data_IF_574304820294
#
_entry.id   IF_574304820294
#
_cell.length_a   1.000
_cell.length_b   1.000
_cell.length_c   1.000
_cell.angle_alpha   90.00
_cell.angle_beta   90.00
_cell.angle_gamma   90.00
#
_symmetry.space_group_name_H-M   'P 1'
#
loop_
_entity.id
_entity.type
_entity.pdbx_description
1 polymer ?
#
# COMPACT_ATOMS: atom_id res chain seq x y z
N UNK A 1 29.57 -9.90 40.09
CA UNK A 1 27.57 -9.00 39.66
C UNK A 1 28.00 -7.65 40.28
N UNK A 2 28.33 -6.56 39.60
CA UNK A 2 28.29 -5.66 40.68
C UNK A 2 27.05 -4.83 40.73
N UNK A 3 26.67 -4.63 42.13
CA UNK A 3 25.32 -4.34 42.60
C UNK A 3 24.92 -2.61 41.84
N UNK A 4 25.73 -1.99 41.60
CA UNK A 4 25.96 -0.87 41.40
C UNK A 4 25.72 -0.71 40.02
N UNK A 5 25.55 -1.45 39.32
CA UNK A 5 25.92 -1.45 37.69
C UNK A 5 24.92 -0.71 37.20
N UNK A 6 24.43 0.63 36.63
CA UNK A 6 23.38 0.88 35.74
C UNK A 6 23.36 1.22 34.73
N UNK A 7 22.50 0.52 33.47
CA UNK A 7 22.45 0.86 32.58
C UNK A 7 21.57 2.02 31.69
N UNK A 8 22.42 3.33 30.97
CA UNK A 8 21.23 4.57 30.49
C UNK A 8 21.53 4.58 28.83
N UNK A 9 20.29 4.37 28.60
CA UNK A 9 20.46 4.77 27.06
C UNK A 9 20.15 5.64 26.44
N UNK A 10 20.79 6.64 25.44
CA UNK A 10 20.52 7.77 24.77
C UNK A 10 20.27 7.66 23.05
N UNK A 11 19.10 8.31 22.54
CA UNK A 11 18.70 8.73 21.17
C UNK A 11 19.43 9.97 20.84
N UNK A 12 20.42 10.39 19.87
CA UNK A 12 20.36 11.49 19.52
C UNK A 12 20.86 12.49 20.90
N UNK A 13 21.63 11.85 21.93
CA UNK A 13 22.03 13.06 22.95
C UNK A 13 20.85 13.00 24.06
N UNK A 14 20.22 12.29 24.08
CA UNK A 14 18.55 12.29 24.82
C UNK A 14 18.43 11.02 25.28
N UNK A 15 17.94 11.03 26.63
CA UNK A 15 17.91 9.78 27.03
C UNK A 15 16.62 9.31 26.58
N UNK A 16 16.71 7.93 26.46
CA UNK A 16 15.84 6.99 25.43
C UNK A 16 14.82 6.91 26.40
N UNK A 17 13.46 7.94 25.36
CA UNK A 17 12.00 7.52 26.09
C UNK A 17 11.74 6.56 26.52
N UNK A 18 10.75 6.55 27.37
CA UNK A 18 10.02 4.72 27.61
C UNK A 18 8.49 4.75 26.39
N UNK A 19 9.39 3.76 25.48
CA UNK A 19 7.99 3.19 24.47
C UNK A 19 7.48 2.01 24.94
N UNK A 20 6.71 1.51 24.31
CA UNK A 20 6.51 -0.26 24.19
C UNK A 20 7.06 -0.78 23.10
N UNK A 21 7.71 -0.09 22.52
CA UNK A 21 8.93 -0.68 21.32
C UNK A 21 10.27 -0.74 21.79
N UNK A 22 10.71 -0.07 22.19
CA UNK A 22 11.97 -0.17 22.71
C UNK A 22 11.87 -1.33 24.26
N UNK A 23 12.35 -2.58 24.04
CA UNK A 23 12.47 -3.24 25.07
C UNK A 23 14.39 -3.46 25.29
N UNK A 24 14.73 -3.83 26.61
CA UNK A 24 16.33 -3.27 27.03
C UNK A 24 16.34 -4.56 27.59
N UNK A 25 17.52 -5.93 27.74
CA UNK A 25 17.59 -6.87 28.24
C UNK A 25 19.36 -6.54 28.99
N UNK A 26 19.06 -6.66 29.88
CA UNK A 26 20.84 -6.55 30.86
C UNK A 26 20.58 -8.02 31.58
N UNK A 27 21.50 -8.97 30.99
CA UNK A 27 21.60 -10.31 31.67
C UNK A 27 23.09 -10.44 31.81
N UNK A 28 23.68 -10.48 33.28
CA UNK A 28 24.89 -11.15 32.96
C UNK A 28 26.01 -10.60 32.35
N UNK A 29 26.26 -9.65 32.12
CA UNK A 29 27.31 -8.50 31.85
C UNK A 29 26.62 -8.22 29.82
N UNK A 30 25.51 -9.05 29.74
CA UNK A 30 25.07 -8.96 28.34
C UNK A 30 23.78 -7.68 28.52
N UNK A 31 23.93 -6.52 27.32
CA UNK A 31 23.08 -5.42 27.38
C UNK A 31 22.57 -5.41 26.08
N UNK A 32 21.39 -5.55 25.44
CA UNK A 32 20.93 -5.26 24.24
C UNK A 32 19.68 -4.30 24.54
N UNK A 33 19.54 -3.75 23.19
CA UNK A 33 17.96 -2.70 22.61
C UNK A 33 17.80 -3.20 22.00
N UNK A 34 16.48 -3.79 21.59
CA UNK A 34 15.08 -4.09 20.84
C UNK A 34 14.61 -2.76 20.71
N UNK A 35 14.83 -2.73 19.15
CA UNK A 35 13.35 -1.69 18.72
C UNK A 35 12.32 -2.21 17.39
N UNK A 36 11.40 -2.56 18.22
CA UNK A 36 10.03 -2.92 17.31
C UNK A 36 9.64 -1.98 16.59
N UNK A 37 9.21 -2.39 15.16
CA UNK A 37 8.61 -1.51 14.09
C UNK A 37 9.54 -0.31 13.91
N UNK A 38 10.36 -0.30 13.06
CA UNK A 38 11.48 0.61 13.04
C UNK A 38 10.57 1.82 11.85
N UNK A 39 10.61 3.32 12.36
CA UNK A 39 10.46 3.87 11.59
C UNK A 39 11.32 4.94 11.45
N UNK A 40 11.15 5.64 10.58
CA UNK A 40 12.24 6.77 9.79
C UNK A 40 12.92 8.03 11.11
N UNK A 41 12.13 8.06 11.90
CA UNK A 41 12.04 9.01 13.16
C UNK A 41 13.26 8.36 14.22
N UNK A 42 13.39 6.92 13.76
CA UNK A 42 13.93 5.84 14.86
C UNK A 42 15.64 6.24 14.24
N UNK A 43 16.07 6.77 13.02
CA UNK A 43 17.22 6.64 12.74
C UNK A 43 17.75 8.16 13.52
N UNK A 44 18.99 7.67 13.60
CA UNK A 44 20.12 8.48 15.08
C UNK A 44 21.22 8.03 15.26
N UNK A 45 21.68 8.87 16.31
CA UNK A 45 23.10 7.90 16.83
C UNK A 45 22.72 7.45 18.15
N UNK A 46 22.44 6.30 18.81
CA UNK A 46 21.85 5.55 19.98
C UNK A 46 23.13 5.59 20.60
N UNK A 47 23.54 5.83 21.78
CA UNK A 47 24.85 5.28 22.85
C UNK A 47 24.21 4.50 24.06
N UNK A 48 25.14 3.96 24.19
CA UNK A 48 24.56 3.02 25.63
C UNK A 48 25.75 3.67 27.24
N UNK A 49 25.46 4.16 28.06
CA UNK A 49 26.65 4.16 29.50
C UNK A 49 26.26 3.54 30.50
N UNK A 50 27.43 2.59 30.79
CA UNK A 50 27.31 1.80 31.82
C UNK A 50 28.11 2.92 32.88
N UNK A 51 27.66 2.80 34.13
CA UNK A 51 28.09 3.49 35.44
C UNK A 51 28.02 2.74 36.63
N UNK A 52 29.43 2.45 37.03
CA UNK A 52 29.42 1.85 38.72
C UNK A 52 30.25 2.87 39.43
N UNK A 53 30.07 1.96 40.34
CA UNK A 53 31.09 3.20 41.71
C UNK A 53 32.61 3.11 41.31
N UNK A 54 33.14 1.97 40.53
CA UNK A 54 34.60 2.77 40.16
C UNK A 54 34.72 3.82 38.68
N UNK A 55 33.70 3.83 37.71
CA UNK A 55 33.75 4.76 36.62
C UNK A 55 32.43 4.55 36.10
N UNK A 56 32.56 4.90 34.59
CA UNK A 56 31.86 4.99 33.64
C UNK A 56 32.71 4.67 32.09
N UNK A 57 31.77 3.74 31.50
CA UNK A 57 31.83 3.42 30.05
C UNK A 57 30.74 3.87 29.00
N UNK A 58 30.96 4.65 27.93
CA UNK A 58 30.13 4.79 26.78
C UNK A 58 30.37 3.83 25.41
N UNK A 59 29.21 3.45 24.80
CA UNK A 59 29.70 3.16 23.44
C UNK A 59 28.47 3.60 22.68
N UNK A 60 28.52 3.90 21.65
CA UNK A 60 28.10 4.44 20.05
C UNK A 60 27.87 4.01 19.45
N UNK A 61 26.77 4.16 18.55
CA UNK A 61 26.70 3.62 16.95
C UNK A 61 25.48 4.62 16.25
N UNK A 62 26.09 4.60 15.33
CA UNK A 62 24.77 4.97 14.11
C UNK A 62 24.07 4.56 13.35
N UNK A 63 22.54 4.52 13.81
CA UNK A 63 21.39 3.48 13.15
C UNK A 63 20.74 4.17 11.91
N UNK A 64 20.73 4.15 10.86
CA UNK A 64 20.20 4.17 9.37
C UNK A 64 18.50 2.92 9.25
N UNK A 65 17.74 3.92 9.41
CA UNK A 65 16.45 3.03 9.32
C UNK A 65 15.69 3.72 8.00
N UNK A 66 15.54 2.56 6.72
CA UNK A 66 15.50 3.15 5.51
C UNK A 66 14.43 2.38 5.39
N UNK A 67 13.24 3.28 5.39
CA UNK A 67 11.71 3.13 5.16
C UNK A 67 11.84 2.40 3.76
N UNK A 68 11.33 1.41 3.27
CA UNK A 68 10.78 0.60 2.10
C UNK A 68 9.26 1.63 1.71
N UNK A 69 9.80 2.44 0.67
CA UNK A 69 9.15 2.91 -0.11
C UNK A 69 7.93 2.64 -0.45
N UNK A 70 6.47 2.82 -0.46
CA UNK A 70 5.11 2.63 -0.70
C UNK A 70 4.89 2.96 -2.27
N UNK A 71 4.53 1.25 -2.66
CA UNK A 71 4.31 1.52 -4.47
C UNK A 71 5.25 2.14 -5.52
N UNK A 72 5.98 1.21 -6.57
CA UNK A 72 6.80 1.69 -7.51
C UNK A 72 5.25 2.35 -8.29
N UNK A 73 5.74 3.71 -8.61
CA UNK A 73 4.79 4.89 -8.66
C UNK A 73 5.08 4.55 -10.60
N UNK A 74 5.84 4.60 -10.61
CA UNK A 74 6.47 4.40 -12.38
C UNK A 74 5.89 3.17 -13.21
N UNK A 75 5.60 3.44 -14.21
CA UNK A 75 4.93 2.52 -15.37
C UNK A 75 5.77 1.48 -15.29
N UNK A 76 5.80 0.01 -14.90
CA UNK A 76 6.74 -1.17 -14.89
C UNK A 76 7.03 -1.57 -16.79
N UNK A 77 6.01 -0.72 -17.33
CA UNK A 77 5.75 -1.53 -19.38
C UNK A 77 5.65 0.05 -20.02
N UNK A 78 6.77 0.52 -20.33
CA UNK A 78 6.60 1.72 -21.35
C UNK A 78 5.96 1.26 -22.50
N UNK A 79 6.41 0.24 -23.07
CA UNK A 79 4.98 -0.27 -24.39
C UNK A 79 3.54 -0.20 -24.03
N UNK A 80 3.36 -0.55 -22.68
CA UNK A 80 2.09 -0.57 -22.65
C UNK A 80 0.79 1.00 -22.89
N UNK A 81 2.26 2.21 -22.91
CA UNK A 81 1.43 3.38 -22.43
C UNK A 81 1.01 3.72 -23.95
N UNK A 82 2.15 3.12 -25.18
CA UNK A 82 1.87 3.82 -26.41
C UNK A 82 1.11 2.67 -26.91
N UNK A 83 0.68 1.18 -26.60
CA UNK A 83 -0.50 1.09 -26.85
C UNK A 83 -1.80 1.60 -26.96
N UNK A 84 -2.06 2.37 -25.28
CA UNK A 84 -3.12 3.12 -25.11
C UNK A 84 -2.91 3.95 -25.27
N UNK A 85 -1.92 4.93 -26.11
CA UNK A 85 -2.27 5.95 -26.40
C UNK A 85 -2.89 5.75 -28.06
N UNK A 86 -2.31 4.84 -29.22
CA UNK A 86 -2.35 4.33 -30.02
C UNK A 86 -4.63 3.59 -30.26
N UNK A 87 -4.50 3.29 -29.22
CA UNK A 87 -6.19 3.15 -28.60
C UNK A 87 -6.91 4.42 -28.85
N UNK A 88 -6.29 5.24 -28.14
CA UNK A 88 -6.87 6.47 -27.96
C UNK A 88 -6.95 7.62 -29.18
N UNK A 89 -5.62 7.32 -29.64
CA UNK A 89 -6.08 8.08 -30.73
C UNK A 89 -6.96 7.32 -32.22
N UNK A 90 -7.07 6.26 -32.13
CA UNK A 90 -8.25 5.54 -32.76
C UNK A 90 -9.43 6.01 -32.71
N UNK A 91 -9.80 7.39 -33.47
CA UNK A 91 -11.39 7.76 -33.42
C UNK A 91 -11.90 6.13 -32.77
N UNK A 92 -12.95 7.07 -31.83
CA UNK A 92 -14.06 5.99 -31.79
C UNK A 92 -14.86 5.40 -32.62
N UNK A 93 -15.05 4.32 -32.63
CA UNK A 93 -15.84 4.10 -34.41
C UNK A 93 -17.31 4.24 -34.33
N UNK A 94 -16.99 5.35 -35.07
CA UNK A 94 -18.96 6.05 -35.49
C UNK A 94 -19.77 5.10 -35.87
N UNK A 95 -20.44 4.65 -34.96
CA UNK A 95 -21.65 3.87 -35.37
C UNK A 95 -22.03 4.60 -36.87
N UNK A 96 -22.45 4.30 -37.72
CA UNK A 96 -22.37 4.61 -39.51
C UNK A 96 -24.22 5.10 -39.12
N UNK A 97 -24.78 6.18 -39.09
CA UNK A 97 -25.81 6.89 -38.62
C UNK A 97 -26.20 6.57 -40.38
N UNK A 98 -27.22 5.32 -39.68
CA UNK A 98 -28.40 4.66 -40.85
C UNK A 98 -29.29 5.86 -40.53
N UNK A 99 -29.54 6.34 -41.56
CA UNK A 99 -30.88 7.26 -41.61
C UNK A 99 -31.89 6.57 -41.45
N UNK A 100 -32.95 6.96 -39.82
CA UNK A 100 -33.48 6.91 -39.84
C UNK A 100 -34.78 7.08 -40.21
N UNK A 101 -35.46 6.24 -40.83
CA UNK A 101 -36.97 6.68 -41.36
C UNK A 101 -37.67 7.61 -40.65
N UNK A 102 -38.09 8.56 -40.73
CA UNK A 102 -38.75 9.77 -40.20
C UNK A 102 -40.18 8.99 -40.61
N UNK A 103 -40.75 8.28 -39.63
CA UNK A 103 -42.32 7.98 -40.05
C UNK A 103 -42.68 9.32 -39.05
N UNK A 104 -43.92 9.25 -39.78
CA UNK A 104 -44.83 10.61 -39.33
C UNK A 104 -46.10 9.92 -38.81
N UNK A 105 -46.08 8.72 -38.59
CA UNK A 105 -47.36 7.69 -38.57
C UNK A 105 -46.75 7.09 -36.76
N UNK A 106 -47.95 6.99 -35.81
CA UNK A 106 -48.25 6.92 -34.41
C UNK A 106 -47.81 5.00 -34.95
N UNK A 107 -47.05 4.54 -34.06
CA UNK A 107 -46.34 2.98 -34.15
C UNK A 107 -47.68 2.44 -34.39
N UNK A 108 -47.60 1.80 -35.69
CA UNK A 108 -48.93 0.84 -35.63
C UNK A 108 -48.08 -0.77 -35.75
N UNK A 109 -48.75 -2.08 -34.92
CA UNK A 109 -47.87 -3.42 -35.65
C UNK A 109 -48.35 -3.91 -36.69
N UNK A 110 -46.86 -3.79 -37.51
CA UNK A 110 -46.62 -3.87 -39.08
C UNK A 110 -46.94 -5.87 -39.14
N UNK A 111 -47.07 -6.35 -38.57
CA UNK A 111 -47.50 -7.68 -38.24
C UNK A 111 -49.00 -7.84 -37.19
N UNK A 112 -49.92 -8.86 -37.28
CA UNK A 112 -50.82 -9.33 -36.10
C UNK A 112 -50.06 -10.31 -35.57
N UNK A 113 -50.45 -9.46 -34.19
CA UNK A 113 -49.87 -10.42 -32.79
C UNK A 113 -50.58 -11.52 -33.03
N UNK A 114 -49.72 -12.59 -33.15
CA UNK A 114 -49.67 -14.30 -32.92
C UNK A 114 -49.51 -14.56 -32.02
N UNK A 115 -50.82 -15.25 -31.47
CA UNK A 115 -50.85 -16.22 -29.58
C UNK A 115 -50.03 -17.27 -29.80
N UNK A 116 -48.42 -17.28 -29.04
CA UNK A 116 -47.78 -18.82 -28.91
C UNK A 116 -48.12 -19.30 -27.96
N UNK A 117 -49.42 -20.50 -27.73
CA UNK A 117 -49.80 -20.60 -26.52
C UNK A 117 -49.16 -21.61 -26.10
N UNK A 118 -47.84 -22.26 -26.67
CA UNK A 118 -47.27 -23.93 -26.63
C UNK A 118 -45.76 -23.20 -26.33
N UNK A 119 -45.13 -22.08 -25.46
CA UNK A 119 -43.55 -22.14 -25.40
C UNK A 119 -43.38 -22.77 -23.69
N UNK A 120 -42.35 -23.62 -23.90
CA UNK A 120 -42.17 -24.14 -22.36
C UNK A 120 -41.62 -23.20 -21.64
N UNK A 121 -41.65 -23.09 -20.09
CA UNK A 121 -41.00 -21.55 -19.59
C UNK A 121 -39.93 -21.55 -19.19
N UNK A 122 -39.17 -20.73 -20.01
CA UNK A 122 -37.87 -20.62 -20.25
C UNK A 122 -37.22 -20.56 -21.76
N UNK A 123 -37.97 -20.60 -22.73
CA UNK A 123 -37.65 -20.10 -23.74
C UNK A 123 -37.76 -19.26 -24.63
N UNK A 124 -37.08 -19.18 -25.64
CA UNK A 124 -37.10 -17.66 -26.48
C UNK A 124 -38.28 -17.67 -27.49
N UNK A 125 -39.26 -17.00 -27.19
CA UNK A 125 -40.11 -16.40 -27.55
C UNK A 125 -40.08 -15.66 -29.19
N UNK A 126 -39.72 -15.88 -30.46
CA UNK A 126 -39.66 -14.80 -31.51
C UNK A 126 -40.88 -14.24 -32.00
N UNK A 127 -41.54 -13.17 -31.84
CA UNK A 127 -42.25 -12.46 -32.58
C UNK A 127 -42.42 -11.99 -34.03
#
# INVERSE_FOLDING_TARGET
HDSNLRIEFYHNGKPLPSASRFHITFDFGYVALDIGHCVPEDAGEYSVKAINNLGQCTSSINLKVIAKGSIILDSQRPEGLEKIRQLEEAQPFQRPEVPEAVTRQRPVFTQPLQNIDSIAEGATAHF
#
